data_IF_756876112269
#
_entry.id   IF_756876112269
#
_cell.length_a   1.000
_cell.length_b   1.000
_cell.length_c   1.000
_cell.angle_alpha   90.00
_cell.angle_beta   90.00
_cell.angle_gamma   90.00
#
_symmetry.space_group_name_H-M   'P 1'
#
loop_
_entity.id
_entity.type
_entity.pdbx_description
1 polymer ?
#
# COMPACT_ATOMS: atom_id res chain seq x y z
N UNK A 1 -54.50 -20.56 -14.44
CA UNK A 1 -53.45 -20.92 -14.76
C UNK A 1 -52.41 -19.46 -15.68
N UNK A 2 -51.03 -19.24 -14.86
CA UNK A 2 -50.07 -18.56 -15.62
C UNK A 2 -48.84 -18.92 -14.67
N UNK A 3 -48.07 -19.90 -15.71
CA UNK A 3 -46.86 -20.37 -15.18
C UNK A 3 -45.79 -18.92 -15.80
N UNK A 4 -45.11 -18.86 -14.99
CA UNK A 4 -43.97 -17.55 -15.31
C UNK A 4 -42.89 -18.25 -15.89
N UNK A 5 -42.12 -17.42 -16.61
CA UNK A 5 -40.72 -18.04 -17.36
C UNK A 5 -39.75 -18.31 -16.83
N UNK A 6 -39.02 -19.33 -16.88
CA UNK A 6 -37.76 -19.91 -16.22
C UNK A 6 -36.61 -19.07 -17.04
N UNK A 7 -35.95 -18.52 -16.07
CA UNK A 7 -34.39 -17.88 -16.35
C UNK A 7 -33.63 -19.22 -17.06
N UNK A 8 -33.06 -19.30 -18.28
CA UNK A 8 -31.80 -20.05 -17.98
C UNK A 8 -30.43 -19.81 -17.08
N UNK A 9 -30.06 -20.64 -16.25
CA UNK A 9 -28.70 -21.01 -15.75
C UNK A 9 -28.00 -20.55 -17.07
N UNK A 10 -26.82 -20.03 -17.12
CA UNK A 10 -25.67 -19.91 -17.72
C UNK A 10 -24.52 -20.27 -17.07
N UNK A 11 -23.74 -21.82 -17.55
CA UNK A 11 -22.95 -22.30 -16.86
C UNK A 11 -21.87 -21.09 -16.60
N UNK A 12 -21.22 -21.01 -15.78
CA UNK A 12 -19.67 -20.12 -15.93
C UNK A 12 -18.54 -21.45 -16.31
N UNK A 13 -18.37 -21.34 -17.56
CA UNK A 13 -17.29 -21.99 -18.24
C UNK A 13 -16.22 -21.15 -19.13
N UNK A 14 -15.42 -19.95 -18.18
CA UNK A 14 -14.38 -19.49 -18.54
C UNK A 14 -13.57 -18.78 -17.56
N UNK A 15 -13.95 -19.23 -16.51
CA UNK A 15 -12.96 -17.98 -15.11
C UNK A 15 -11.81 -19.06 -14.58
N UNK A 16 -11.32 -19.76 -15.37
CA UNK A 16 -10.21 -20.45 -14.70
C UNK A 16 -8.85 -20.06 -15.54
N UNK A 17 -8.70 -19.28 -16.97
CA UNK A 17 -7.47 -18.86 -17.64
C UNK A 17 -7.09 -17.88 -17.03
N UNK A 18 -7.47 -16.56 -16.45
CA UNK A 18 -6.61 -15.37 -15.75
C UNK A 18 -6.29 -15.31 -14.18
N UNK A 19 -6.08 -16.52 -13.88
CA UNK A 19 -5.07 -16.88 -13.16
C UNK A 19 -3.55 -17.12 -13.35
N UNK A 20 -3.18 -16.31 -14.61
CA UNK A 20 -1.66 -16.05 -14.85
C UNK A 20 -1.95 -14.26 -14.29
N UNK A 21 -0.82 -14.60 -13.42
CA UNK A 21 0.10 -13.58 -12.51
C UNK A 21 -0.31 -12.55 -12.93
N UNK A 22 -1.09 -12.12 -12.35
CA UNK A 22 -0.94 -10.68 -11.29
C UNK A 22 -0.27 -10.73 -9.92
N UNK A 23 0.93 -10.87 -10.40
CA UNK A 23 2.19 -10.81 -9.72
C UNK A 23 2.57 -8.73 -9.27
N UNK A 24 1.85 -8.30 -8.84
CA UNK A 24 2.01 -6.71 -8.92
C UNK A 24 3.41 -6.57 -8.35
N UNK A 25 4.72 -6.01 -9.29
CA UNK A 25 6.06 -5.98 -9.31
C UNK A 25 5.76 -5.33 -7.50
N UNK A 26 6.44 -5.96 -6.91
CA UNK A 26 6.24 -5.51 -5.63
C UNK A 26 7.80 -4.39 -5.31
N UNK A 27 7.51 -2.90 -5.37
CA UNK A 27 8.82 -2.04 -5.52
C UNK A 27 9.17 -1.97 -4.35
N UNK A 28 10.58 -2.45 -3.83
CA UNK A 28 10.90 -2.58 -2.89
C UNK A 28 10.51 -1.88 -1.31
N UNK A 29 10.26 -1.72 -0.65
CA UNK A 29 9.97 -0.70 0.92
C UNK A 29 11.20 -0.09 1.32
N UNK A 30 12.26 -0.11 0.33
CA UNK A 30 13.35 1.26 0.55
C UNK A 30 13.13 2.11 -0.04
N UNK A 31 11.65 2.47 0.07
CA UNK A 31 11.58 4.09 -0.43
C UNK A 31 12.14 5.59 -0.04
N UNK A 32 12.26 5.03 1.28
CA UNK A 32 13.12 5.97 2.27
C UNK A 32 14.12 5.67 3.14
N UNK A 33 15.61 5.98 2.61
CA UNK A 33 16.49 5.41 3.56
C UNK A 33 16.88 6.59 4.91
N UNK A 34 17.83 6.01 5.98
CA UNK A 34 17.39 6.70 7.15
C UNK A 34 18.04 8.13 7.15
N UNK A 35 19.04 8.11 6.05
CA UNK A 35 19.16 9.82 5.27
C UNK A 35 18.08 10.87 5.17
N UNK A 36 17.40 10.30 4.34
CA UNK A 36 16.22 10.72 3.80
C UNK A 36 14.66 11.32 4.93
N UNK A 37 15.05 10.32 5.81
CA UNK A 37 14.47 10.61 7.36
C UNK A 37 14.71 11.77 7.94
N UNK A 38 15.76 11.41 8.50
CA UNK A 38 16.81 12.57 8.73
C UNK A 38 16.70 13.34 8.50
N UNK A 39 16.65 13.80 7.00
CA UNK A 39 16.70 15.24 5.99
C UNK A 39 15.58 16.01 6.48
N UNK A 40 14.12 15.35 6.01
CA UNK A 40 12.99 15.59 6.28
C UNK A 40 12.64 16.01 7.55
N UNK A 41 13.08 15.58 8.89
CA UNK A 41 12.97 15.68 10.40
C UNK A 41 13.71 17.09 10.36
N UNK A 42 15.00 17.08 9.95
CA UNK A 42 15.91 18.72 10.03
C UNK A 42 14.96 19.82 9.38
N UNK A 43 14.70 19.36 7.95
CA UNK A 43 14.02 20.31 7.48
C UNK A 43 12.57 21.33 7.67
N UNK A 44 12.14 20.17 9.05
CA UNK A 44 10.84 20.68 9.22
C UNK A 44 11.50 20.93 11.00
N UNK A 45 12.39 21.40 11.43
CA UNK A 45 12.73 21.73 12.55
C UNK A 45 12.36 20.25 13.86
N UNK A 46 12.08 18.86 13.47
CA UNK A 46 12.03 17.76 14.40
C UNK A 46 10.45 17.52 14.41
N UNK A 47 9.92 18.03 13.77
CA UNK A 47 8.49 18.36 13.77
C UNK A 47 8.16 16.96 12.84
N UNK A 48 7.92 15.34 13.61
CA UNK A 48 7.82 14.35 12.89
C UNK A 48 6.62 14.55 12.06
N UNK A 49 5.44 14.99 12.61
CA UNK A 49 3.97 15.06 11.80
C UNK A 49 4.17 15.31 10.23
N UNK A 50 4.93 16.80 10.68
CA UNK A 50 5.38 17.60 9.17
C UNK A 50 6.42 16.56 8.25
N UNK A 51 7.34 15.88 8.49
CA UNK A 51 8.33 15.75 8.12
C UNK A 51 7.45 13.87 7.55
N UNK A 52 7.18 13.45 8.37
CA UNK A 52 6.11 12.08 7.33
C UNK A 52 4.77 12.39 6.57
N UNK A 53 4.74 13.72 6.95
CA UNK A 53 3.70 14.30 5.96
C UNK A 53 4.32 14.11 4.13
N UNK A 54 5.58 14.88 4.58
CA UNK A 54 6.27 15.60 2.93
C UNK A 54 7.30 14.19 2.66
N UNK A 55 7.02 12.94 3.24
CA UNK A 55 7.29 11.81 2.33
C UNK A 55 6.15 10.97 2.18
N UNK A 56 4.76 11.37 2.37
CA UNK A 56 3.71 10.76 2.22
C UNK A 56 3.40 9.55 3.64
N UNK A 57 4.05 9.71 4.64
CA UNK A 57 3.82 8.97 5.33
C UNK A 57 2.92 9.38 6.41
N UNK A 58 1.95 7.89 6.97
CA UNK A 58 1.53 8.42 8.40
C UNK A 58 2.48 8.31 9.27
N UNK A 59 2.49 8.91 9.91
CA UNK A 59 3.51 9.54 11.67
C UNK A 59 3.87 8.23 12.15
N UNK A 60 3.08 7.25 12.50
CA UNK A 60 3.17 5.74 12.49
C UNK A 60 4.07 5.07 11.81
N UNK A 61 4.23 5.64 10.59
CA UNK A 61 4.95 5.00 9.56
C UNK A 61 6.59 5.21 9.58
N UNK A 62 6.51 6.53 9.86
CA UNK A 62 7.62 7.93 9.92
C UNK A 62 8.33 7.09 11.38
N UNK A 63 7.41 7.37 12.73
CA UNK A 63 8.39 6.75 13.86
C UNK A 63 8.54 5.39 13.72
N UNK A 64 7.68 4.17 13.09
CA UNK A 64 8.23 3.07 12.64
C UNK A 64 9.85 2.58 12.00
N UNK A 65 9.74 3.61 10.89
CA UNK A 65 10.97 3.55 10.34
C UNK A 65 12.34 4.10 10.54
N UNK A 66 12.22 5.31 12.05
CA UNK A 66 13.10 5.96 13.26
C UNK A 66 13.70 4.86 13.72
N UNK A 67 12.70 4.01 14.35
CA UNK A 67 12.84 2.75 15.03
C UNK A 67 14.12 1.76 14.72
N UNK A 68 13.67 1.53 13.62
CA UNK A 68 13.93 0.50 12.61
C UNK A 68 15.15 0.96 11.79
N UNK A 69 15.60 2.08 11.95
CA UNK A 69 17.13 2.81 11.36
C UNK A 69 18.02 2.84 12.62
N UNK A 70 17.23 2.64 14.34
CA UNK A 70 18.01 2.86 15.14
C UNK A 70 18.27 4.12 15.39
N UNK A 71 17.42 5.07 14.96
CA UNK A 71 17.78 6.74 15.30
C UNK A 71 16.88 7.53 16.24
N UNK A 72 15.72 6.21 16.97
CA UNK A 72 15.33 6.70 17.70
C UNK A 72 14.60 5.77 18.83
#
# INVERSE_FOLDING_TARGET
>A
PAVAPVLPVAAPATQAAAAAELTRPYVSARSHTPEALLEALDAHQGNQTRAAQALGLTLRQFSYRLRKAGLR
#
